data_IF_936588541373
#
_entry.id   IF_936588541373
#
_cell.length_a   1.000
_cell.length_b   1.000
_cell.length_c   1.000
_cell.angle_alpha   90.00
_cell.angle_beta   90.00
_cell.angle_gamma   90.00
#
_symmetry.space_group_name_H-M   'P 1'
#
loop_
_entity.id
_entity.type
_entity.pdbx_description
1 polymer ?
#
# COMPACT_ATOMS: atom_id res chain seq x y z
N UNK A 1 21.91 11.74 11.31
CA UNK A 1 20.67 11.53 10.48
C UNK A 1 20.36 12.24 9.35
N UNK A 2 20.14 12.08 8.35
CA UNK A 2 20.41 12.14 7.04
C UNK A 2 19.03 12.50 6.26
N UNK A 3 18.31 13.49 6.26
CA UNK A 3 17.25 14.05 5.68
C UNK A 3 17.58 13.88 4.21
N UNK A 4 16.67 13.03 3.44
CA UNK A 4 16.40 13.38 2.00
C UNK A 4 15.82 14.74 1.28
N UNK A 5 16.27 15.46 1.44
CA UNK A 5 16.03 16.79 0.34
C UNK A 5 16.13 16.24 -1.13
N UNK A 6 15.23 16.63 -1.90
CA UNK A 6 14.84 15.93 -3.47
C UNK A 6 14.44 14.24 -3.32
N UNK A 7 13.88 13.94 -2.59
CA UNK A 7 13.07 12.25 -2.19
C UNK A 7 12.40 11.97 -3.88
N UNK A 8 11.94 12.80 -4.48
CA UNK A 8 11.51 12.11 -5.90
C UNK A 8 12.62 11.57 -6.77
N UNK A 9 13.40 12.16 -6.87
CA UNK A 9 15.02 11.87 -7.09
C UNK A 9 15.48 10.24 -6.83
N UNK A 10 14.75 9.48 -5.98
CA UNK A 10 14.91 8.45 -5.58
C UNK A 10 14.08 7.02 -6.04
N UNK A 11 13.31 7.75 -6.76
CA UNK A 11 11.76 7.15 -7.41
C UNK A 11 12.71 6.48 -8.79
N UNK A 12 12.81 5.40 -9.15
CA UNK A 12 13.17 4.55 -9.76
C UNK A 12 11.86 4.58 -11.29
N UNK A 13 10.71 4.39 -10.64
CA UNK A 13 9.75 4.53 -11.29
C UNK A 13 8.29 3.81 -10.56
N UNK A 14 7.03 3.51 -11.34
CA UNK A 14 5.67 3.09 -10.74
C UNK A 14 5.01 2.29 -11.71
N UNK A 15 4.44 1.06 -10.33
CA UNK A 15 3.25 0.02 -11.01
C UNK A 15 2.51 0.31 -9.88
N UNK A 16 1.68 -0.75 -10.93
CA UNK A 16 0.52 -0.68 -9.76
C UNK A 16 0.55 -1.84 -9.03
N UNK A 17 0.27 -1.63 -8.03
CA UNK A 17 0.22 -2.61 -6.10
C UNK A 17 -1.09 -2.98 -6.24
N UNK A 18 -1.29 -4.57 -5.92
CA UNK A 18 -2.10 -5.41 -4.99
C UNK A 18 -1.90 -5.58 -3.88
N UNK A 19 -2.29 -5.39 -2.68
CA UNK A 19 -1.85 -5.73 -1.03
C UNK A 19 -3.10 -6.70 -1.09
N UNK A 20 -3.10 -7.64 -0.88
CA UNK A 20 -4.07 -8.58 -0.47
C UNK A 20 -4.71 -8.54 0.82
N UNK A 21 -5.44 -8.89 1.17
CA UNK A 21 -6.17 -8.38 3.10
C UNK A 21 -6.88 -9.21 3.51
N UNK A 22 -6.06 -10.57 3.89
CA UNK A 22 -7.66 -11.33 4.76
C UNK A 22 -8.08 -10.46 6.34
N UNK A 23 -9.08 -10.08 5.92
CA UNK A 23 -9.54 -9.03 6.79
C UNK A 23 -10.11 -9.70 8.07
N UNK A 24 -10.73 -11.07 7.81
CA UNK A 24 -10.92 -11.16 9.13
C UNK A 24 -9.42 -12.17 10.41
N UNK A 25 -8.69 -12.39 9.66
CA UNK A 25 -7.44 -12.47 10.34
C UNK A 25 -6.93 -11.33 10.65
N UNK A 26 -6.60 -10.24 10.19
CA UNK A 26 -6.24 -8.53 10.40
C UNK A 26 -7.22 -8.04 11.21
N UNK A 27 -8.42 -8.29 11.24
CA UNK A 27 -8.68 -7.15 12.48
C UNK A 27 -8.54 -8.13 13.96
N UNK A 28 -8.46 -9.45 13.81
CA UNK A 28 -8.09 -10.44 14.93
C UNK A 28 -6.77 -9.79 15.53
N UNK A 29 -5.67 -9.65 14.88
CA UNK A 29 -4.74 -9.18 15.59
C UNK A 29 -4.22 -8.18 15.48
N UNK A 30 -4.96 -7.38 14.67
CA UNK A 30 -4.97 -5.76 14.89
C UNK A 30 -5.49 -5.20 16.58
N UNK A 31 -6.47 -6.19 17.37
CA UNK A 31 -6.52 -6.21 18.88
C UNK A 31 -5.20 -5.94 19.55
N UNK A 32 -4.05 -6.93 18.98
CA UNK A 32 -2.89 -6.99 20.06
C UNK A 32 -1.97 -5.67 19.78
N UNK A 33 -2.36 -4.63 19.13
CA UNK A 33 -1.99 -2.98 18.05
C UNK A 33 -0.28 -3.24 17.92
N UNK A 34 -0.02 -4.48 17.66
CA UNK A 34 1.36 -4.88 16.61
C UNK A 34 0.96 -4.06 15.41
N UNK A 35 0.24 -4.11 14.44
CA UNK A 35 -0.02 -3.76 13.49
C UNK A 35 -0.28 -5.10 12.43
N UNK A 36 -0.83 -4.92 11.74
CA UNK A 36 -0.84 -6.30 10.25
C UNK A 36 0.32 -7.01 10.12
N UNK A 37 -0.09 -8.18 10.27
CA UNK A 37 0.99 -9.51 9.77
C UNK A 37 0.11 -10.44 9.08
N UNK A 38 -0.36 -11.49 9.77
CA UNK A 38 -0.75 -12.53 9.14
C UNK A 38 -2.20 -12.01 8.04
N UNK A 39 -2.67 -11.11 8.29
CA UNK A 39 -3.79 -10.42 7.08
C UNK A 39 -3.23 -9.46 5.78
N UNK A 40 -1.94 -10.07 5.64
CA UNK A 40 -0.85 -9.27 5.03
C UNK A 40 0.27 -10.20 4.33
N UNK A 41 0.58 -11.12 5.16
CA UNK A 41 1.92 -11.98 4.97
C UNK A 41 1.33 -12.85 3.67
N UNK A 42 0.67 -13.23 3.12
CA UNK A 42 0.34 -14.04 2.10
C UNK A 42 0.58 -13.39 1.02
N UNK A 43 0.06 -12.70 0.26
CA UNK A 43 0.36 -11.63 -1.35
C UNK A 43 0.66 -10.33 -1.33
N UNK A 44 1.34 -10.09 -1.95
CA UNK A 44 1.22 -8.76 -2.89
C UNK A 44 1.34 -9.03 -4.15
N UNK A 45 1.04 -8.38 -4.96
CA UNK A 45 0.88 -8.60 -6.36
C UNK A 45 1.17 -6.81 -6.72
N UNK A 46 2.47 -7.01 -7.88
CA UNK A 46 2.95 -6.29 -8.54
C UNK A 46 2.65 -6.35 -9.97
N UNK A 47 2.50 -4.92 -10.90
CA UNK A 47 1.91 -4.87 -11.63
C UNK A 47 3.80 -5.40 -13.02
N UNK A 48 3.05 -6.07 -14.05
CA UNK A 48 4.27 -6.40 -14.64
C UNK A 48 5.17 -5.43 -15.20
N UNK A 49 4.72 -3.74 -15.36
CA UNK A 49 5.28 -2.85 -16.40
C UNK A 49 5.44 -1.56 -14.98
N UNK A 50 7.09 -1.39 -14.96
CA UNK A 50 7.77 0.34 -14.01
C UNK A 50 7.56 1.17 -14.88
N UNK A 51 6.61 2.16 -14.99
CA UNK A 51 6.57 3.55 -15.99
C UNK A 51 7.50 4.35 -15.19
N UNK A 52 8.26 4.92 -16.36
CA UNK A 52 9.29 5.84 -15.60
C UNK A 52 8.48 7.49 -14.82
N UNK A 53 9.57 8.21 -14.49
CA UNK A 53 8.55 9.34 -14.15
C UNK A 53 8.70 10.28 -15.10
N UNK A 54 9.92 9.72 -16.02
CA UNK A 54 9.34 11.31 -17.07
C UNK A 54 8.22 10.87 -18.00
N UNK A 55 8.30 9.69 -18.23
CA UNK A 55 7.08 9.52 -19.08
C UNK A 55 5.73 9.86 -18.46
N UNK A 56 5.60 9.47 -17.27
CA UNK A 56 4.21 10.06 -16.43
C UNK A 56 4.65 11.97 -16.29
N UNK A 57 5.77 12.52 -16.54
CA UNK A 57 5.56 14.40 -16.41
C UNK A 57 4.45 14.88 -17.11
N UNK A 58 4.06 14.71 -18.06
CA UNK A 58 2.90 14.86 -18.82
C UNK A 58 1.43 15.26 -17.85
N UNK A 59 1.46 13.88 -16.93
CA UNK A 59 0.33 14.51 -16.07
C UNK A 59 0.53 14.92 -14.63
N UNK A 60 1.67 15.08 -14.49
CA UNK A 60 2.31 15.85 -13.44
C UNK A 60 1.38 16.92 -12.30
N UNK A 61 0.96 16.16 -11.48
CA UNK A 61 0.64 17.17 -10.38
C UNK A 61 1.52 17.82 -9.22
N UNK A 62 0.94 18.61 -7.91
CA UNK A 62 1.73 18.94 -6.72
C UNK A 62 2.38 18.28 -5.96
N UNK A 63 1.16 16.84 -5.60
CA UNK A 63 1.51 15.89 -5.01
C UNK A 63 2.10 14.25 -5.26
N UNK A 64 1.70 14.08 -7.01
CA UNK A 64 1.23 12.75 -7.77
C UNK A 64 1.19 12.80 -9.28
N UNK A 65 0.21 12.79 -10.02
CA UNK A 65 -0.15 12.29 -11.19
C UNK A 65 -1.29 12.64 -11.12
N UNK A 66 -1.92 13.14 -12.26
CA UNK A 66 -3.16 13.35 -12.67
C UNK A 66 -3.99 11.87 -13.60
N UNK A 67 -3.99 11.00 -12.57
CA UNK A 67 -4.46 9.26 -13.27
C UNK A 67 -5.57 8.67 -12.82
N UNK A 68 -6.35 8.47 -14.21
CA UNK A 68 -7.22 7.59 -13.39
C UNK A 68 -7.00 5.93 -13.25
N UNK A 69 -7.30 5.46 -11.51
CA UNK A 69 -7.10 4.27 -11.24
C UNK A 69 -8.37 3.43 -11.81
N UNK A 70 -8.60 2.40 -11.75
CA UNK A 70 -10.01 1.39 -11.74
C UNK A 70 -9.89 0.14 -10.91
N UNK A 71 -10.47 -0.37 -10.64
CA UNK A 71 -10.63 -1.88 -9.43
C UNK A 71 -11.46 -2.58 -10.77
N UNK A 72 -11.11 -3.68 -11.13
CA UNK A 72 -12.20 -4.41 -12.03
C UNK A 72 -11.83 -6.03 -11.66
N UNK A 73 -13.23 -6.59 -11.22
CA UNK A 73 -13.04 -8.20 -11.24
C UNK A 73 -13.55 -8.96 -12.51
N UNK A 74 -13.43 -9.62 -12.99
CA UNK A 74 -14.18 -10.40 -14.34
C UNK A 74 -14.82 -9.21 -15.34
N UNK A 75 -14.12 -8.02 -15.71
CA UNK A 75 -14.76 -6.90 -16.19
C UNK A 75 -16.29 -6.22 -15.59
N UNK A 76 -16.25 -6.43 -14.35
CA UNK A 76 -17.02 -5.95 -13.78
C UNK A 76 -16.33 -4.74 -12.51
N UNK A 77 -16.66 -3.67 -13.11
CA UNK A 77 -16.09 -2.43 -12.38
C UNK A 77 -16.19 -2.71 -10.74
N UNK A 78 -15.44 -2.72 -10.13
CA UNK A 78 -15.72 -2.70 -8.56
C UNK A 78 -15.24 -0.87 -7.93
N UNK A 79 -14.72 -0.06 -7.97
CA UNK A 79 -14.34 0.87 -7.90
C UNK A 79 -13.33 1.92 -8.93
N UNK A 80 -13.02 3.31 -8.77
CA UNK A 80 -12.45 3.86 -9.66
C UNK A 80 -12.05 5.34 -8.54
N UNK A 81 -11.05 5.67 -8.52
CA UNK A 81 -10.26 6.68 -7.68
C UNK A 81 -9.09 7.96 -8.96
N UNK A 82 -8.79 8.86 -8.29
CA UNK A 82 -7.66 9.32 -9.29
C UNK A 82 -6.46 9.44 -7.98
N UNK A 83 -4.84 9.12 -8.61
CA UNK A 83 -3.73 9.25 -8.47
C UNK A 83 -3.74 10.58 -7.49
N UNK A 84 -4.09 11.29 -8.40
CA UNK A 84 -4.22 13.09 -7.76
C UNK A 84 -5.11 13.65 -6.80
N UNK A 85 -5.73 12.39 -5.86
CA UNK A 85 -6.28 12.62 -4.13
C UNK A 85 -5.38 12.40 -3.36
N UNK A 86 -4.44 11.85 -3.87
CA UNK A 86 -3.01 11.40 -2.26
C UNK A 86 -2.94 12.60 -2.07
N UNK A 87 -3.15 12.14 -0.53
CA UNK A 87 -2.59 13.86 0.70
C UNK A 87 -1.06 13.90 0.46
N UNK A 88 -0.60 12.88 0.11
CA UNK A 88 0.82 13.07 0.44
C UNK A 88 1.79 12.65 -0.94
N UNK A 89 2.80 13.20 -1.30
CA UNK A 89 3.51 12.46 -2.26
C UNK A 89 4.59 11.36 -1.74
N UNK A 90 4.53 10.65 -3.09
CA UNK A 90 5.66 9.33 -2.80
C UNK A 90 7.27 10.04 -1.82
N UNK A 91 7.62 11.27 -2.69
CA UNK A 91 8.97 11.87 -2.00
C UNK A 91 8.39 12.56 -0.01
N UNK A 92 7.65 12.86 0.46
CA UNK A 92 6.86 13.19 1.67
C UNK A 92 7.43 11.93 2.02
N UNK A 93 6.15 10.43 1.48
CA UNK A 93 6.59 9.54 2.66
C UNK A 93 8.12 8.72 2.43
N UNK A 94 9.07 8.90 0.96
CA UNK A 94 10.08 8.11 1.68
C UNK A 94 11.40 9.38 2.43
N UNK A 95 10.74 10.33 2.57
CA UNK A 95 11.53 11.42 3.14
C UNK A 95 11.00 11.02 4.92
N UNK A 96 9.52 11.07 4.98
CA UNK A 96 8.92 10.52 6.41
C UNK A 96 9.75 8.88 6.77
N UNK A 97 9.87 8.01 6.20
CA UNK A 97 10.60 6.89 6.59
C UNK A 97 11.59 6.42 6.19
N UNK A 98 13.08 7.67 5.81
CA UNK A 98 14.12 7.57 5.80
C UNK A 98 14.86 7.93 7.81
N UNK A 99 13.90 8.25 8.21
CA UNK A 99 14.54 8.24 9.75
C UNK A 99 15.14 6.95 9.82
N UNK A 100 15.87 6.26 10.73
CA UNK A 100 16.38 5.08 11.00
C UNK A 100 15.91 3.66 9.95
N UNK A 101 15.66 3.97 8.60
CA UNK A 101 15.60 3.07 8.11
C UNK A 101 16.45 3.71 6.45
N UNK A 102 17.32 2.36 5.88
CA UNK A 102 18.06 2.89 4.81
C UNK A 102 17.01 2.49 3.73
N UNK A 103 16.62 3.64 2.89
CA UNK A 103 16.41 2.83 1.85
C UNK A 103 17.21 2.62 0.37
N UNK A 104 16.90 1.37 0.21
CA UNK A 104 18.16 0.62 -0.99
C UNK A 104 17.52 0.46 -2.48
N UNK A 105 18.19 0.97 -2.96
CA UNK A 105 17.95 0.19 -4.88
C UNK A 105 16.93 -1.05 -4.85
N UNK A 106 15.47 -1.29 -5.32
CA UNK A 106 15.05 -2.14 -5.65
C UNK A 106 14.03 -2.70 -4.20
N UNK A 107 13.98 -1.56 -3.40
CA UNK A 107 12.82 -1.21 -2.39
C UNK A 107 11.55 -0.55 -2.82
N UNK A 108 10.13 -1.26 -2.93
CA UNK A 108 9.19 -0.58 -2.72
C UNK A 108 8.12 -0.50 -1.92
N UNK A 109 7.82 1.14 -2.46
CA UNK A 109 7.27 2.16 -1.49
C UNK A 109 5.73 1.97 -2.05
N UNK A 110 4.87 1.68 -1.55
CA UNK A 110 3.30 1.63 -1.59
C UNK A 110 2.23 2.65 -0.93
N UNK A 111 1.45 2.94 -1.70
CA UNK A 111 -0.01 3.83 -0.60
C UNK A 111 -1.00 3.05 -1.48
N UNK A 112 -1.85 2.80 -0.34
CA UNK A 112 -3.35 2.12 -0.56
C UNK A 112 -4.01 3.25 -0.30
N UNK A 113 -4.96 3.15 -1.56
CA UNK A 113 -6.10 4.01 -1.36
C UNK A 113 -7.50 3.67 -1.07
N UNK A 114 -7.87 3.73 0.22
CA UNK A 114 -8.99 2.79 1.26
C UNK A 114 -10.09 3.51 0.61
N UNK A 115 -10.36 4.03 -0.16
CA UNK A 115 -11.37 4.40 -0.87
C UNK A 115 -11.97 4.00 -1.88
N UNK A 116 -10.86 2.83 -2.66
CA UNK A 116 -11.50 1.98 -4.10
C UNK A 116 -12.33 0.63 -3.60
N UNK A 117 -12.85 1.06 -2.32
CA UNK A 117 -14.00 -0.31 -1.60
C UNK A 117 -12.93 -1.35 -1.11
N UNK A 118 -14.00 -2.40 -0.49
CA UNK A 118 -13.48 -3.71 0.27
C UNK A 118 -14.20 -4.41 -0.23
N UNK A 119 -13.28 -5.60 -0.81
CA UNK A 119 -13.78 -6.71 -1.93
C UNK A 119 -13.67 -8.14 -0.58
N UNK A 120 -14.61 -8.60 0.08
CA UNK A 120 -14.41 -9.80 1.20
C UNK A 120 -15.13 -11.10 0.56
N UNK A 121 -14.40 -12.13 -0.41
CA UNK A 121 -14.29 -13.08 -0.78
C UNK A 121 -14.14 -13.78 -0.13
N UNK A 122 -15.13 -14.71 0.30
CA UNK A 122 -14.46 -16.03 1.20
C UNK A 122 -13.98 -17.00 -0.15
N UNK A 123 -13.22 -17.13 -0.55
CA UNK A 123 -12.51 -17.86 -1.33
C UNK A 123 -12.16 -19.69 -1.00
N UNK A 124 -12.58 -19.75 0.46
CA UNK A 124 -12.93 -21.05 0.71
C UNK A 124 -13.50 -20.95 1.81
N UNK A 125 -14.02 -21.30 2.85
CA UNK A 125 -14.62 -21.66 3.73
C UNK A 125 -13.16 -21.13 5.13
N UNK A 126 -13.41 -20.46 5.54
CA UNK A 126 -12.47 -19.91 6.40
C UNK A 126 -12.28 -20.65 7.91
N UNK A 127 -11.12 -20.88 7.98
CA UNK A 127 -10.79 -21.93 9.70
C UNK A 127 -11.11 -20.92 10.51
N UNK A 128 -12.05 -20.87 11.45
CA UNK A 128 -12.67 -20.07 12.77
C UNK A 128 -11.48 -19.64 13.14
N UNK A 129 -11.05 -18.14 13.45
CA UNK A 129 -10.06 -17.50 13.80
C UNK A 129 -9.44 -17.96 14.83
N UNK A 130 -8.05 -18.98 15.39
CA UNK A 130 -7.89 -19.02 16.82
C UNK A 130 -7.85 -17.67 17.49
N UNK A 131 -8.45 -17.55 18.69
CA UNK A 131 -8.38 -16.70 19.46
C UNK A 131 -7.18 -15.86 20.29
N UNK A 132 -6.75 -14.54 19.47
CA UNK A 132 -5.18 -14.26 20.02
C UNK A 132 -5.51 -13.78 21.53
N UNK A 133 -4.82 -14.34 22.30
CA UNK A 133 -4.50 -14.20 23.73
C UNK A 133 -4.21 -12.90 23.67
N UNK A 134 -4.70 -11.71 24.70
CA UNK A 134 -4.37 -10.32 24.84
C UNK A 134 -3.12 -10.51 25.44
N UNK A 135 -2.89 -9.18 24.64
CA UNK A 135 -1.35 -8.74 25.33
C UNK A 135 -1.06 -8.65 26.65
N UNK A 136 -0.14 -9.39 27.07
CA UNK A 136 0.28 -9.64 28.78
C UNK A 136 0.06 -7.80 29.41
N UNK A 137 -0.88 -7.35 30.15
CA UNK A 137 -0.18 -6.29 30.63
C UNK A 137 0.83 -6.20 31.28
N UNK A 138 1.79 -5.33 31.42
CA UNK A 138 3.40 -5.47 31.92
C UNK A 138 3.15 -5.28 33.32
N UNK A 139 3.18 -5.78 34.23
CA UNK A 139 3.51 -5.44 35.86
C UNK A 139 3.15 -3.90 36.04
#
# INVERSE_FOLDING_TARGET
>A
MRFVTHADAYVAGYTILVDWSARDVQFAEMQVRLGPTKGKDTATTLGPVLVTPDELQPWRTDTSFDLTMTVEINGERLGQDRWSSMAFSYADMIAYASPGTEIRPGDVVTVTVEQLGTLTTRVVPGVEPIPIPPARRGR
#
